data_IF_136126999621
#
_entry.id   IF_136126999621
#
_cell.length_a   1.000
_cell.length_b   1.000
_cell.length_c   1.000
_cell.angle_alpha   90.00
_cell.angle_beta   90.00
_cell.angle_gamma   90.00
#
_symmetry.space_group_name_H-M   'P 1'
#
loop_
_entity.id
_entity.type
_entity.pdbx_description
1 polymer ?
#
# COMPACT_ATOMS: atom_id res chain seq x y z
N UNK A 1 -69.05 16.22 36.00
CA UNK A 1 -68.29 14.96 35.43
C UNK A 1 -66.89 15.63 35.53
N UNK A 2 -66.17 15.01 35.66
CA UNK A 2 -64.74 14.99 34.94
C UNK A 2 -63.95 13.75 35.47
N UNK A 3 -64.01 13.07 34.58
CA UNK A 3 -62.99 11.58 34.37
C UNK A 3 -61.23 12.00 34.29
N UNK A 4 -61.28 11.36 35.39
CA UNK A 4 -59.62 11.27 36.16
C UNK A 4 -59.36 9.93 35.29
N UNK A 5 -58.13 10.47 33.89
CA UNK A 5 -57.35 9.39 33.50
C UNK A 5 -56.15 9.19 34.04
N UNK A 6 -55.72 7.63 35.28
CA UNK A 6 -54.58 7.54 35.07
C UNK A 6 -53.76 6.63 34.72
N UNK A 7 -53.12 7.01 34.24
CA UNK A 7 -51.78 6.86 33.30
C UNK A 7 -51.13 5.68 33.96
N UNK A 8 -51.14 4.85 33.72
CA UNK A 8 -49.42 3.76 34.27
C UNK A 8 -48.63 3.48 33.41
N UNK A 9 -47.57 4.38 33.62
CA UNK A 9 -46.29 4.06 33.13
C UNK A 9 -45.83 2.82 33.76
N UNK A 10 -45.64 1.68 32.77
CA UNK A 10 -44.86 0.17 32.61
C UNK A 10 -43.52 0.83 32.04
N UNK A 11 -42.76 0.36 33.36
CA UNK A 11 -41.46 0.54 32.98
C UNK A 11 -40.90 -0.95 31.97
N UNK A 12 -40.43 -0.83 30.85
CA UNK A 12 -39.90 -1.41 30.14
C UNK A 12 -38.23 -1.93 30.64
N UNK A 13 -38.46 -2.70 31.39
CA UNK A 13 -36.90 -2.86 31.73
C UNK A 13 -36.01 -3.28 30.47
N UNK A 14 -35.30 -2.26 29.74
CA UNK A 14 -33.89 -2.86 28.95
C UNK A 14 -32.88 -3.52 29.26
N UNK A 15 -33.30 -4.88 29.56
CA UNK A 15 -31.76 -5.59 29.61
C UNK A 15 -30.83 -5.39 29.17
N UNK A 16 -29.64 -4.41 29.38
CA UNK A 16 -28.34 -4.37 28.63
C UNK A 16 -27.71 -6.02 28.92
N UNK A 17 -28.07 -6.58 27.68
CA UNK A 17 -27.50 -7.87 27.45
C UNK A 17 -25.90 -7.50 27.68
N UNK A 18 -25.31 -7.99 28.69
CA UNK A 18 -23.56 -7.87 28.80
C UNK A 18 -22.94 -8.42 27.45
N UNK A 19 -21.92 -7.93 26.93
CA UNK A 19 -21.94 -8.51 25.49
C UNK A 19 -19.93 -8.51 26.71
N UNK A 20 -20.24 -10.44 27.05
CA UNK A 20 -19.46 -11.13 27.48
C UNK A 20 -18.34 -10.71 26.54
N UNK A 21 -17.39 -9.81 27.40
CA UNK A 21 -15.97 -9.52 26.86
C UNK A 21 -15.15 -10.90 26.23
N UNK A 22 -15.13 -10.77 25.09
CA UNK A 22 -13.86 -11.89 24.49
C UNK A 22 -12.93 -11.84 25.24
N UNK A 23 -12.23 -12.89 25.16
CA UNK A 23 -10.89 -13.59 25.92
C UNK A 23 -10.15 -13.52 25.38
N UNK A 24 -8.96 -12.90 25.42
CA UNK A 24 -7.69 -12.39 24.54
C UNK A 24 -7.08 -13.79 23.76
N UNK A 25 -7.15 -13.35 22.15
CA UNK A 25 -6.27 -14.40 21.83
C UNK A 25 -4.63 -14.67 22.49
N UNK A 26 -4.80 -15.22 23.12
CA UNK A 26 -2.91 -15.36 23.25
C UNK A 26 -1.92 -16.54 22.20
N UNK A 27 -1.04 -15.52 21.14
CA UNK A 27 -0.45 -15.81 20.29
C UNK A 27 0.70 -15.95 20.65
N UNK A 28 1.04 -15.53 21.68
CA UNK A 28 2.97 -16.32 21.97
C UNK A 28 2.46 -15.99 23.75
N UNK A 29 2.78 -17.05 24.28
CA UNK A 29 3.22 -17.33 25.86
C UNK A 29 3.99 -17.95 26.68
N UNK A 30 5.06 -17.03 26.95
CA UNK A 30 6.12 -16.72 27.67
C UNK A 30 7.80 -17.36 27.07
N UNK A 31 7.64 -16.62 25.68
CA UNK A 31 8.35 -17.09 24.82
C UNK A 31 8.09 -17.89 23.94
N UNK A 32 7.03 -18.72 23.77
CA UNK A 32 6.63 -19.88 23.28
C UNK A 32 5.34 -19.83 22.03
N UNK A 33 5.30 -20.18 20.87
CA UNK A 33 4.23 -19.72 20.20
C UNK A 33 3.28 -20.51 20.56
N UNK A 34 1.84 -20.12 20.45
CA UNK A 34 0.68 -20.41 21.12
C UNK A 34 -0.39 -20.48 20.05
N UNK A 35 -0.01 -20.00 18.68
CA UNK A 35 -1.37 -20.25 17.30
C UNK A 35 -0.02 -20.20 16.46
N UNK A 36 -1.01 -20.54 15.04
CA UNK A 36 -0.25 -20.56 13.95
C UNK A 36 -1.00 -19.44 13.38
N UNK A 37 0.07 -19.18 12.18
CA UNK A 37 -0.29 -18.23 11.04
C UNK A 37 -0.46 -19.02 9.92
N UNK A 38 -1.84 -18.98 9.44
CA UNK A 38 -2.28 -19.88 8.17
C UNK A 38 -2.99 -18.46 6.88
N UNK A 39 -2.52 -19.48 6.09
CA UNK A 39 -2.56 -18.79 4.33
C UNK A 39 -3.53 -19.50 3.83
N UNK A 40 -4.00 -19.10 2.57
CA UNK A 40 -4.49 -19.72 1.78
C UNK A 40 -3.74 -21.04 0.96
N UNK A 41 -3.98 -22.33 0.92
CA UNK A 41 -2.99 -22.80 0.07
C UNK A 41 -2.46 -22.43 -1.18
N UNK A 42 -3.15 -21.48 -2.06
CA UNK A 42 -2.59 -20.46 -2.63
C UNK A 42 -2.69 -19.01 -2.86
N UNK A 43 -1.76 -18.69 -1.94
CA UNK A 43 -2.02 -17.55 -0.96
C UNK A 43 -1.34 -15.97 -2.07
N UNK A 44 -2.11 -14.91 -2.35
CA UNK A 44 -1.21 -14.04 -3.18
C UNK A 44 -0.31 -13.85 -2.64
N UNK A 45 0.90 -12.91 -3.85
CA UNK A 45 2.58 -12.25 -3.63
C UNK A 45 2.14 -11.60 -2.28
N UNK A 46 1.15 -10.67 -2.14
CA UNK A 46 0.89 -10.22 -0.81
C UNK A 46 0.34 -10.52 0.63
N UNK A 47 -0.16 -11.93 0.39
CA UNK A 47 -0.43 -12.44 1.31
C UNK A 47 0.87 -13.45 1.86
N UNK A 48 1.73 -13.87 1.06
CA UNK A 48 2.94 -14.29 1.56
C UNK A 48 3.91 -13.50 2.03
N UNK A 49 4.17 -11.87 1.52
CA UNK A 49 5.02 -11.60 2.18
C UNK A 49 4.13 -10.55 3.32
N UNK A 50 2.61 -10.86 3.89
CA UNK A 50 2.25 -10.28 4.96
C UNK A 50 2.40 -11.13 6.35
N UNK A 51 2.35 -12.36 5.71
CA UNK A 51 2.44 -14.00 6.60
C UNK A 51 4.50 -13.60 7.01
N UNK A 52 5.35 -13.47 6.37
CA UNK A 52 6.49 -13.53 6.71
C UNK A 52 6.86 -12.83 7.54
N UNK A 53 6.27 -11.13 6.88
CA UNK A 53 6.33 -9.85 7.89
C UNK A 53 5.53 -10.00 9.35
N UNK A 54 4.93 -10.83 9.21
CA UNK A 54 4.25 -10.81 10.50
C UNK A 54 4.93 -11.77 11.55
N UNK A 55 5.26 -12.49 10.87
CA UNK A 55 6.32 -13.65 11.95
C UNK A 55 7.11 -13.13 11.95
N UNK A 56 7.97 -12.14 11.71
CA UNK A 56 8.95 -11.43 11.48
C UNK A 56 9.40 -10.50 12.83
N UNK A 57 7.51 -9.78 12.83
CA UNK A 57 7.30 -8.46 13.91
C UNK A 57 6.84 -9.39 15.30
N UNK A 58 6.12 -10.96 15.00
CA UNK A 58 6.48 -11.41 16.53
C UNK A 58 7.41 -12.21 17.13
N UNK A 59 8.42 -12.49 15.97
CA UNK A 59 9.73 -12.96 16.54
C UNK A 59 10.75 -12.03 17.03
N UNK A 60 10.66 -10.75 16.77
CA UNK A 60 11.35 -9.57 17.41
C UNK A 60 10.98 -9.56 18.43
N UNK A 61 9.65 -9.07 18.57
CA UNK A 61 8.97 -8.42 19.65
C UNK A 61 8.83 -10.07 20.86
N UNK A 62 8.87 -11.22 20.66
CA UNK A 62 8.72 -11.87 21.39
C UNK A 62 9.94 -13.08 22.17
N UNK A 63 10.30 -13.45 20.99
CA UNK A 63 11.74 -14.58 20.62
C UNK A 63 10.96 -15.58 19.91
N UNK A 64 9.44 -15.66 20.05
CA UNK A 64 8.79 -16.87 19.28
C UNK A 64 8.79 -17.08 17.94
N UNK A 65 9.05 -17.77 17.24
CA UNK A 65 8.35 -17.96 15.93
C UNK A 65 7.46 -18.89 15.81
N UNK A 66 6.07 -18.09 15.33
CA UNK A 66 4.89 -18.58 15.28
C UNK A 66 5.12 -19.98 13.69
N UNK A 67 4.51 -21.13 13.78
CA UNK A 67 4.28 -21.56 12.48
C UNK A 67 3.38 -20.95 11.32
N UNK A 68 3.65 -20.74 10.06
CA UNK A 68 2.83 -20.63 9.11
C UNK A 68 2.74 -22.28 8.21
N UNK A 69 1.41 -22.22 8.13
CA UNK A 69 0.68 -23.39 7.11
C UNK A 69 -0.19 -22.90 6.42
N UNK A 70 -0.60 -23.74 5.55
CA UNK A 70 -1.57 -23.63 4.40
C UNK A 70 -2.77 -23.81 5.50
N UNK A 71 -4.36 -23.44 5.17
CA UNK A 71 -5.65 -23.56 5.50
C UNK A 71 -6.01 -25.01 5.32
N UNK A 72 -5.33 -26.17 4.68
CA UNK A 72 -5.35 -27.34 4.22
C UNK A 72 -4.74 -28.27 5.50
N UNK A 73 -3.44 -27.81 6.17
CA UNK A 73 -3.25 -28.17 7.12
C UNK A 73 -3.46 -27.63 8.00
N UNK A 74 -4.79 -26.89 8.84
CA UNK A 74 -5.11 -26.76 9.62
C UNK A 74 -6.50 -26.50 9.50
N UNK A 75 -7.62 -27.98 10.29
CA UNK A 75 -8.70 -28.32 9.76
C UNK A 75 -9.45 -26.98 11.00
N UNK A 76 -10.83 -26.87 10.94
CA UNK A 76 -11.57 -25.53 11.23
C UNK A 76 -11.61 -26.23 12.57
N UNK A 77 -11.63 -27.59 12.92
CA UNK A 77 -11.79 -27.69 14.45
C UNK A 77 -10.22 -27.89 15.00
N UNK A 78 -9.55 -27.81 14.86
CA UNK A 78 -8.26 -27.24 15.49
C UNK A 78 -8.36 -26.57 16.54
N UNK A 79 -8.05 -27.41 17.78
CA UNK A 79 -7.79 -26.53 19.37
C UNK A 79 -6.68 -25.26 19.00
N UNK A 80 -6.01 -25.22 18.41
CA UNK A 80 -5.01 -24.05 18.08
C UNK A 80 -5.56 -22.57 17.99
N UNK A 81 -4.96 -21.68 18.35
CA UNK A 81 -5.42 -20.02 17.73
C UNK A 81 -4.81 -19.86 16.54
N UNK A 82 -5.72 -19.33 15.29
CA UNK A 82 -5.39 -19.08 13.84
C UNK A 82 -5.26 -17.94 13.67
N UNK A 83 -4.16 -17.18 13.47
CA UNK A 83 -3.70 -15.95 12.40
C UNK A 83 -3.99 -16.19 11.19
N UNK A 84 -5.31 -15.74 10.43
CA UNK A 84 -5.88 -16.04 8.75
C UNK A 84 -5.05 -14.32 8.68
N UNK A 85 -4.31 -15.04 7.27
CA UNK A 85 -3.60 -13.91 6.77
C UNK A 85 -3.77 -13.44 5.16
N UNK A 86 -4.58 -12.74 4.43
CA UNK A 86 -4.87 -12.80 3.57
C UNK A 86 -6.06 -13.66 3.16
N UNK A 87 -6.79 -13.80 1.68
CA UNK A 87 -7.90 -14.30 1.32
C UNK A 87 -7.78 -16.01 1.72
N UNK A 88 -8.50 -16.53 2.16
CA UNK A 88 -9.07 -17.87 2.01
C UNK A 88 -10.26 -18.17 2.58
N UNK A 89 -10.36 -19.92 2.09
CA UNK A 89 -11.65 -20.38 2.63
C UNK A 89 -12.00 -20.18 4.32
N UNK A 90 -10.97 -20.56 4.85
CA UNK A 90 -10.88 -20.27 6.44
C UNK A 90 -11.48 -18.81 7.13
N UNK A 91 -11.43 -18.05 6.34
CA UNK A 91 -11.62 -16.52 6.30
C UNK A 91 -13.00 -16.31 6.18
N UNK A 92 -13.48 -16.83 4.93
CA UNK A 92 -14.50 -16.62 4.25
C UNK A 92 -15.57 -17.17 5.00
N UNK A 93 -15.43 -18.44 5.81
CA UNK A 93 -15.83 -19.23 6.62
C UNK A 93 -16.51 -18.48 7.77
N UNK A 94 -15.38 -17.19 8.14
CA UNK A 94 -15.83 -16.32 9.39
C UNK A 94 -17.03 -14.60 8.98
N UNK A 95 -17.12 -15.01 7.59
CA UNK A 95 -18.14 -14.07 6.82
C UNK A 95 -17.39 -12.86 6.73
N UNK A 96 -15.89 -13.06 6.53
CA UNK A 96 -14.91 -11.62 5.94
C UNK A 96 -14.46 -11.90 4.85
N UNK A 97 -15.16 -11.17 3.74
CA UNK A 97 -14.93 -11.54 2.06
C UNK A 97 -14.19 -10.19 1.52
N UNK A 98 -12.93 -10.34 1.09
CA UNK A 98 -11.89 -9.06 0.58
C UNK A 98 -12.45 -8.93 -0.80
N UNK A 99 -13.00 -9.84 -1.52
CA UNK A 99 -13.64 -9.31 -2.83
C UNK A 99 -14.80 -8.27 -2.82
N UNK A 100 -15.49 -8.13 -1.50
CA UNK A 100 -16.16 -7.28 -1.29
C UNK A 100 -15.72 -5.89 -1.01
N UNK A 101 -14.38 -5.93 -0.37
CA UNK A 101 -13.70 -4.47 -0.18
C UNK A 101 -13.74 -3.42 -1.46
N UNK A 102 -13.32 -2.14 -0.39
CA UNK A 102 -13.49 -1.14 -1.63
C UNK A 102 -11.74 -1.45 -1.43
N UNK A 103 -11.23 -0.32 -2.91
CA UNK A 103 -9.93 -0.55 -3.50
C UNK A 103 -8.84 -0.31 -2.25
N UNK A 104 -7.66 -1.01 -1.62
CA UNK A 104 -7.34 -1.32 -0.93
C UNK A 104 -7.45 -1.54 0.45
N UNK A 105 -8.75 -2.05 0.49
CA UNK A 105 -9.64 -1.83 2.00
C UNK A 105 -8.74 -2.67 2.95
N UNK A 106 -8.39 -2.69 4.11
CA UNK A 106 -8.01 -3.92 5.39
C UNK A 106 -8.80 -3.61 6.34
N UNK A 107 -8.56 -4.92 6.68
CA UNK A 107 -9.72 -5.38 7.93
C UNK A 107 -8.44 -6.66 9.26
N UNK A 108 -8.59 -5.98 9.95
CA UNK A 108 -8.02 -6.39 11.36
C UNK A 108 -9.26 -6.54 12.47
N UNK A 109 -9.38 -8.27 12.21
CA UNK A 109 -10.89 -8.49 13.18
C UNK A 109 -10.50 -10.03 14.07
N UNK A 110 -11.23 -9.58 15.10
CA UNK A 110 -10.91 -11.13 15.89
C UNK A 110 -12.36 -11.71 16.06
N UNK A 111 -12.10 -13.01 16.00
CA UNK A 111 -13.18 -14.16 16.54
C UNK A 111 -13.02 -14.94 17.41
N UNK A 112 -13.82 -15.86 17.98
CA UNK A 112 -13.52 -16.71 19.03
C UNK A 112 -12.30 -17.71 17.94
N UNK A 113 -11.28 -17.35 18.91
CA UNK A 113 -10.14 -18.08 18.11
C UNK A 113 -9.35 -18.09 17.35
N UNK A 114 -10.09 -16.53 15.71
CA UNK A 114 -9.34 -16.87 15.16
C UNK A 114 -8.87 -14.98 15.16
N UNK A 115 -8.13 -14.91 14.56
CA UNK A 115 -7.41 -13.02 14.40
C UNK A 115 -7.84 -13.02 12.53
N UNK A 116 -8.38 -12.47 12.06
CA UNK A 116 -8.20 -12.37 10.91
C UNK A 116 -7.42 -11.12 10.16
N UNK A 117 -6.24 -10.79 9.53
CA UNK A 117 -5.59 -9.91 9.04
C UNK A 117 -5.92 -10.14 7.52
N UNK A 118 -6.47 -9.22 6.90
CA UNK A 118 -6.36 -9.31 5.37
C UNK A 118 -6.76 -8.03 4.73
N UNK A 119 -6.06 -7.47 2.96
CA UNK A 119 -6.76 -6.59 2.58
C UNK A 119 -6.50 -6.61 0.94
N UNK A 120 -7.24 -5.60 0.57
CA UNK A 120 -7.74 -6.01 -1.07
C UNK A 120 -6.26 -5.99 -1.67
N UNK A 121 -6.16 -7.35 -2.58
CA UNK A 121 -4.93 -7.68 -2.65
C UNK A 121 -4.35 -7.63 -4.54
N UNK A 122 -6.04 -7.11 -4.98
CA UNK A 122 -5.95 -7.26 -6.13
C UNK A 122 -6.97 -6.30 -6.65
N UNK A 123 -7.17 -5.39 -7.81
CA UNK A 123 -8.38 -4.65 -8.24
C UNK A 123 -8.95 -5.94 -9.13
N UNK A 124 -10.01 -5.01 -9.45
CA UNK A 124 -11.26 -5.93 -10.23
C UNK A 124 -10.68 -6.24 -11.58
N UNK A 125 -9.52 -5.25 -12.13
CA UNK A 125 -8.70 -5.30 -13.36
C UNK A 125 -7.65 -5.96 -13.19
N UNK A 126 -7.34 -6.92 -12.79
CA UNK A 126 -6.37 -7.89 -12.39
C UNK A 126 -4.98 -7.16 -11.49
N UNK A 127 -5.30 -5.97 -11.68
CA UNK A 127 -3.76 -5.47 -11.16
C UNK A 127 -3.31 -5.58 -9.71
N UNK A 128 -2.37 -6.33 -9.65
CA UNK A 128 -2.05 -6.41 -7.97
C UNK A 128 -1.88 -5.41 -7.16
N UNK A 129 -2.25 -5.87 -6.01
CA UNK A 129 -2.59 -4.59 -4.79
C UNK A 129 -1.53 -5.11 -3.79
N UNK A 130 -1.78 -4.33 -2.56
CA UNK A 130 -0.82 -4.90 -1.36
C UNK A 130 -1.31 -4.82 -0.34
N UNK A 131 -2.89 -4.91 -0.25
CA UNK A 131 -3.55 -4.77 1.32
C UNK A 131 -3.06 -5.85 1.93
N UNK A 132 -2.87 -7.24 2.14
CA UNK A 132 -2.22 -7.91 3.14
C UNK A 132 -1.25 -7.48 4.03
N UNK A 133 -0.16 -7.05 3.30
CA UNK A 133 0.68 -6.38 3.73
C UNK A 133 0.27 -5.01 4.38
N UNK A 134 -0.43 -3.78 3.78
CA UNK A 134 -0.82 -2.71 4.61
C UNK A 134 -1.17 -3.60 5.86
N UNK A 135 -2.30 -4.33 5.99
CA UNK A 135 -2.88 -5.42 7.02
C UNK A 135 -2.03 -5.30 8.41
N UNK A 136 -1.00 -6.11 8.01
CA UNK A 136 0.23 -6.63 8.79
C UNK A 136 0.88 -5.54 9.14
N UNK A 137 0.89 -4.53 8.43
CA UNK A 137 2.06 -3.22 9.26
C UNK A 137 0.76 -2.69 9.82
N UNK A 138 -0.52 -2.08 9.66
CA UNK A 138 -1.27 -1.59 10.85
C UNK A 138 -1.09 -2.29 12.01
N UNK A 139 -1.57 -3.91 11.64
CA UNK A 139 -1.46 -4.84 13.00
C UNK A 139 -0.42 -4.82 14.02
N UNK A 140 0.90 -4.69 13.71
CA UNK A 140 1.87 -4.60 13.79
C UNK A 140 2.45 -3.02 14.48
N UNK A 141 1.80 -1.97 14.10
CA UNK A 141 1.45 -0.74 15.07
C UNK A 141 0.53 -0.20 15.72
N UNK A 142 -0.91 -0.52 15.25
CA UNK A 142 -1.37 -0.74 16.46
C UNK A 142 -1.31 -1.67 17.71
N UNK A 143 -1.46 -3.06 17.58
CA UNK A 143 -1.46 -4.12 18.22
C UNK A 143 0.06 -4.42 18.91
N UNK A 144 1.23 -4.24 18.27
CA UNK A 144 2.72 -5.13 18.54
C UNK A 144 3.00 -3.57 19.15
N UNK A 145 2.55 -2.65 18.56
CA UNK A 145 3.11 -1.10 18.77
C UNK A 145 4.68 -1.17 18.50
N UNK A 146 4.85 -1.72 17.04
CA UNK A 146 6.22 -1.65 16.34
C UNK A 146 5.87 0.04 15.72
N UNK A 147 7.68 0.14 15.81
CA UNK A 147 7.23 1.76 14.87
C UNK A 147 8.63 1.24 14.08
N UNK A 148 8.70 2.45 12.64
CA UNK A 148 9.49 2.47 11.89
C UNK A 148 9.58 3.94 11.95
N UNK A 149 10.81 4.18 12.15
CA UNK A 149 10.53 5.96 12.52
C UNK A 149 11.56 6.60 11.16
N UNK A 150 12.40 5.60 10.88
CA UNK A 150 13.73 6.24 9.61
C UNK A 150 14.12 4.44 9.26
N UNK A 151 14.78 4.42 7.80
CA UNK A 151 14.96 3.27 7.46
C UNK A 151 16.31 2.60 8.28
N UNK A 152 16.09 1.15 8.08
CA UNK A 152 17.06 0.30 8.31
C UNK A 152 16.73 -0.11 10.52
N UNK A 153 17.30 -1.07 10.83
CA UNK A 153 17.61 -1.22 11.93
C UNK A 153 17.25 -0.19 13.10
N UNK A 154 18.51 0.62 12.93
CA UNK A 154 18.43 1.59 13.41
C UNK A 154 16.87 2.38 14.27
N UNK A 155 16.13 2.70 13.28
CA UNK A 155 14.81 3.01 13.15
C UNK A 155 13.78 1.82 13.70
N UNK A 156 14.15 0.98 13.75
CA UNK A 156 12.80 -0.12 13.59
C UNK A 156 13.03 -0.20 15.67
N UNK A 157 11.97 0.46 16.26
CA UNK A 157 11.26 -0.12 17.65
C UNK A 157 10.69 -0.72 17.72
N UNK A 158 10.68 -1.83 18.49
CA UNK A 158 9.58 -3.42 18.40
C UNK A 158 9.50 -3.83 19.80
N UNK A 159 8.56 -3.02 20.73
CA UNK A 159 8.34 -3.73 21.83
C UNK A 159 8.52 -5.15 22.59
N UNK A 160 9.34 -5.21 23.48
CA UNK A 160 9.86 -6.60 23.88
C UNK A 160 8.47 -7.21 24.83
N UNK A 161 8.28 -8.51 24.31
CA UNK A 161 6.49 -8.93 24.65
C UNK A 161 7.08 -10.57 24.55
N UNK A 162 7.34 -10.62 26.08
CA UNK A 162 7.37 -12.44 26.05
C UNK A 162 6.08 -13.19 25.78
N UNK A 163 4.65 -12.68 26.27
CA UNK A 163 3.52 -13.01 25.99
C UNK A 163 3.19 -12.07 25.17
N UNK A 164 2.09 -12.31 23.86
CA UNK A 164 1.42 -11.49 23.24
C UNK A 164 0.54 -12.26 22.95
N UNK A 165 -0.88 -11.32 24.06
CA UNK A 165 -2.19 -11.56 23.54
C UNK A 165 -2.87 -10.28 23.01
N UNK A 166 -3.92 -10.45 22.01
CA UNK A 166 -4.60 -9.76 21.49
C UNK A 166 -6.27 -9.67 21.83
N UNK A 167 -6.69 -8.58 22.23
CA UNK A 167 -8.00 -8.64 22.80
C UNK A 167 -8.48 -8.27 21.48
N UNK A 168 -10.25 -7.43 21.77
CA UNK A 168 -11.07 -7.74 20.87
C UNK A 168 -10.85 -6.42 19.84
N UNK A 169 -10.59 -6.54 18.54
CA UNK A 169 -10.46 -5.60 17.61
C UNK A 169 -11.16 -5.77 16.45
N UNK A 170 -11.61 -4.74 15.88
CA UNK A 170 -13.04 -4.75 14.85
C UNK A 170 -12.42 -3.74 14.15
N UNK A 171 -11.21 -3.57 12.90
CA UNK A 171 -11.04 -2.45 12.76
C UNK A 171 -10.68 -2.50 11.20
N UNK A 172 -11.53 -1.53 10.20
CA UNK A 172 -11.75 -1.54 8.73
C UNK A 172 -11.06 -0.40 8.28
N UNK A 173 -10.34 0.09 7.46
CA UNK A 173 -9.49 1.18 6.84
C UNK A 173 -9.80 1.26 5.34
N UNK A 174 -9.99 2.29 4.70
CA UNK A 174 -9.97 1.79 3.33
C UNK A 174 -8.94 3.71 3.25
N UNK A 175 -7.82 3.50 2.70
CA UNK A 175 -6.84 4.48 2.19
C UNK A 175 -7.44 5.43 1.36
N UNK A 176 -7.25 6.94 2.06
CA UNK A 176 -8.24 7.93 1.57
C UNK A 176 -7.09 8.29 0.09
N UNK A 177 -5.85 8.14 0.47
CA UNK A 177 -4.91 8.70 -0.96
C UNK A 177 -4.90 7.51 -1.80
N UNK A 178 -5.41 7.48 -2.67
CA UNK A 178 -5.37 5.81 -3.58
C UNK A 178 -3.72 6.03 -4.39
N UNK A 179 -3.07 7.38 -4.17
CA UNK A 179 -1.47 7.59 -4.65
C UNK A 179 -0.56 7.65 -3.44
N UNK A 180 0.29 7.18 -2.69
CA UNK A 180 1.00 7.34 -1.66
C UNK A 180 2.96 6.68 -2.35
N UNK A 181 3.29 7.60 -2.80
CA UNK A 181 4.80 7.70 -3.34
C UNK A 181 5.75 8.31 -2.98
N UNK A 182 6.53 8.49 -2.26
CA UNK A 182 7.75 8.83 -1.65
C UNK A 182 8.68 9.00 -2.77
N UNK A 183 9.25 9.45 -3.52
CA UNK A 183 11.09 9.12 -4.19
C UNK A 183 11.96 8.38 -3.28
N UNK A 184 12.05 6.81 -3.77
CA UNK A 184 13.44 6.49 -3.02
C UNK A 184 14.36 6.71 -4.06
N UNK A 185 15.60 7.18 -3.88
CA UNK A 185 16.50 7.59 -5.42
C UNK A 185 17.05 6.15 -5.50
N UNK A 186 16.91 4.74 -6.39
CA UNK A 186 18.20 3.96 -6.66
C UNK A 186 19.13 4.52 -7.07
N UNK A 187 20.26 3.79 -6.65
CA UNK A 187 21.36 4.00 -7.34
C UNK A 187 21.97 4.30 -9.19
N UNK A 188 22.48 5.03 -9.27
CA UNK A 188 22.45 5.41 -10.75
C UNK A 188 23.84 6.46 -10.69
N UNK A 189 25.02 6.92 -12.18
CA UNK A 189 25.80 7.64 -12.03
C UNK A 189 25.48 9.25 -11.90
N UNK A 190 24.56 9.64 -11.72
CA UNK A 190 24.28 10.80 -11.12
C UNK A 190 24.14 11.02 -9.42
N UNK A 191 23.82 9.96 -9.08
CA UNK A 191 24.27 9.51 -7.37
C UNK A 191 25.72 9.26 -6.81
N UNK A 192 26.37 8.75 -8.33
CA UNK A 192 27.66 8.33 -7.77
C UNK A 192 28.64 9.80 -7.77
N UNK A 193 28.47 11.09 -8.32
CA UNK A 193 28.66 12.08 -8.33
C UNK A 193 28.82 12.91 -6.99
N UNK A 194 27.32 12.29 -6.23
CA UNK A 194 27.00 13.15 -4.85
C UNK A 194 27.55 12.35 -3.46
N UNK A 195 27.47 10.66 -3.74
CA UNK A 195 28.32 9.80 -3.09
C UNK A 195 29.56 10.13 -2.97
N UNK A 196 30.37 9.98 -3.98
CA UNK A 196 32.12 10.67 -4.09
C UNK A 196 32.31 11.97 -2.97
N UNK A 197 31.54 12.80 -3.17
CA UNK A 197 31.86 13.80 -2.22
C UNK A 197 31.08 13.62 -0.63
N UNK A 198 30.68 12.64 -0.30
CA UNK A 198 30.08 12.20 1.51
C UNK A 198 31.11 10.71 1.57
N UNK A 199 31.96 10.90 0.47
CA UNK A 199 32.69 9.45 0.93
C UNK A 199 32.05 8.06 1.16
N UNK A 200 30.79 7.79 0.26
CA UNK A 200 30.06 7.01 0.22
C UNK A 200 30.27 5.72 -0.77
N UNK A 201 30.57 4.75 -0.40
CA UNK A 201 30.61 3.43 -2.20
C UNK A 201 29.29 3.41 -2.54
N UNK A 202 29.34 3.23 -3.17
CA UNK A 202 27.84 2.51 -4.59
C UNK A 202 27.27 1.26 -3.29
N UNK A 203 27.87 0.38 -2.99
CA UNK A 203 27.72 -0.71 -2.15
C UNK A 203 26.80 -0.09 -0.42
N UNK A 204 27.20 0.61 -0.15
CA UNK A 204 26.59 1.14 1.37
C UNK A 204 25.19 1.62 1.09
N UNK A 205 25.17 2.68 -0.13
CA UNK A 205 24.19 3.53 -0.29
C UNK A 205 22.89 2.15 -0.99
N UNK A 206 23.30 1.27 -1.85
CA UNK A 206 22.93 0.17 -1.80
C UNK A 206 21.79 -0.82 -0.92
N UNK A 207 22.94 -0.65 0.31
CA UNK A 207 22.75 -1.23 1.26
C UNK A 207 21.33 -0.78 2.14
N UNK A 208 21.51 0.63 1.95
CA UNK A 208 20.56 1.41 2.41
C UNK A 208 19.14 1.97 1.96
N UNK A 209 19.14 1.48 0.34
CA UNK A 209 17.96 1.10 0.04
C UNK A 209 17.58 0.16 -0.20
N UNK A 210 17.57 -1.05 -0.09
CA UNK A 210 17.35 -2.31 0.67
C UNK A 210 16.72 -1.81 2.41
N UNK A 211 17.76 -1.55 2.68
CA UNK A 211 17.06 -1.17 4.33
C UNK A 211 15.97 -0.42 4.30
N UNK A 212 15.52 0.63 3.43
CA UNK A 212 14.36 1.36 3.32
C UNK A 212 12.77 0.67 2.69
N UNK A 213 12.97 -0.17 2.23
CA UNK A 213 12.01 -1.11 1.69
C UNK A 213 11.20 -1.81 2.82
N UNK A 214 11.29 -1.88 3.99
CA UNK A 214 11.03 -2.58 5.53
C UNK A 214 10.13 -1.07 5.69
N UNK A 215 10.73 0.02 5.60
CA UNK A 215 10.37 1.46 5.75
C UNK A 215 9.11 1.50 4.85
N UNK A 216 9.24 2.07 3.67
CA UNK A 216 8.30 2.06 2.59
C UNK A 216 6.91 1.21 2.83
N UNK A 217 7.19 0.16 3.29
CA UNK A 217 6.15 -1.32 2.91
C UNK A 217 5.38 -0.77 4.91
N UNK A 218 6.15 -0.20 5.49
CA UNK A 218 5.54 -0.03 7.16
C UNK A 218 4.50 1.05 7.05
N UNK A 219 5.22 2.10 6.41
CA UNK A 219 3.99 3.03 5.76
C UNK A 219 3.06 3.22 4.75
N UNK A 220 3.33 2.02 4.49
CA UNK A 220 1.70 1.38 3.30
C UNK A 220 2.30 3.07 2.41
N UNK A 221 3.12 2.59 1.77
CA UNK A 221 3.65 3.72 0.34
C UNK A 221 3.46 2.94 -0.77
N UNK A 222 2.83 2.92 -1.90
CA UNK A 222 2.43 2.31 -2.63
C UNK A 222 1.07 2.92 -3.40
N UNK A 223 0.16 2.37 -3.70
CA UNK A 223 -1.33 3.02 -3.96
C UNK A 223 -2.03 2.25 -4.89
N UNK A 224 -3.81 2.31 -5.21
CA UNK A 224 -4.28 1.63 -6.18
C UNK A 224 -4.33 2.46 -7.26
N UNK A 225 -4.04 3.82 -7.65
CA UNK A 225 -3.83 4.59 -8.84
C UNK A 225 -2.37 4.35 -9.90
N UNK A 226 -2.80 3.59 -11.35
CA UNK A 226 -2.09 3.15 -11.99
C UNK A 226 -2.08 4.54 -13.03
N UNK A 227 -0.50 4.94 -13.21
CA UNK A 227 -0.51 6.08 -14.12
C UNK A 227 0.48 6.46 -13.43
N UNK A 228 1.36 7.65 -14.69
CA UNK A 228 2.72 8.62 -14.41
C UNK A 228 2.40 10.54 -14.43
N UNK A 229 3.58 10.92 -13.66
CA UNK A 229 3.47 11.73 -13.55
C UNK A 229 4.78 12.58 -13.79
N UNK A 230 4.90 13.35 -14.51
CA UNK A 230 5.92 14.03 -14.89
C UNK A 230 6.22 14.03 -16.52
N UNK A 231 7.55 14.46 -17.42
CA UNK A 231 7.65 14.65 -18.42
C UNK A 231 6.80 14.13 -19.66
N UNK A 232 6.04 14.46 -20.40
CA UNK A 232 4.95 13.57 -20.95
C UNK A 232 5.56 13.83 -22.70
N UNK A 233 6.73 15.10 -23.06
CA UNK A 233 6.63 15.03 -24.33
C UNK A 233 8.42 15.21 -24.67
N UNK A 234 8.77 13.88 -24.12
CA UNK A 234 10.39 13.95 -24.51
C UNK A 234 10.52 13.50 -25.38
N UNK A 235 9.57 12.99 -26.21
CA UNK A 235 9.67 12.29 -27.60
C UNK A 235 9.27 13.42 -28.63
N UNK A 236 8.54 14.61 -28.16
CA UNK A 236 7.59 15.46 -29.09
C UNK A 236 8.94 15.86 -30.42
N UNK A 237 9.73 16.51 -29.94
CA UNK A 237 10.60 16.98 -31.03
C UNK A 237 11.13 16.16 -32.07
N UNK A 238 11.56 14.61 -31.82
CA UNK A 238 11.94 13.77 -32.86
C UNK A 238 10.57 13.31 -33.55
N UNK A 239 9.58 13.32 -33.17
CA UNK A 239 8.03 12.83 -33.60
C UNK A 239 7.73 14.20 -34.75
N UNK A 240 7.35 15.52 -34.28
CA UNK A 240 7.12 16.71 -34.92
C UNK A 240 8.30 18.07 -35.09
N UNK A 241 8.65 18.16 -34.76
CA UNK A 241 10.05 19.06 -35.15
C UNK A 241 10.30 19.28 -36.32
N UNK A 242 10.39 18.53 -37.61
CA UNK A 242 10.39 18.78 -38.84
C UNK A 242 9.64 19.23 -39.65
N UNK A 243 7.72 18.30 -39.27
CA UNK A 243 7.26 18.71 -40.04
C UNK A 243 6.31 19.41 -39.21
N UNK A 244 5.79 19.82 -38.03
CA UNK A 244 5.69 20.94 -37.23
C UNK A 244 6.47 21.87 -36.47
N UNK A 245 7.06 22.74 -37.06
CA UNK A 245 8.29 23.57 -35.71
C UNK A 245 7.17 24.12 -35.10
N UNK A 246 6.14 24.71 -35.73
CA UNK A 246 4.93 25.38 -35.13
C UNK A 246 4.50 25.29 -33.84
N UNK A 247 4.42 23.86 -33.64
CA UNK A 247 4.08 23.39 -32.40
C UNK A 247 5.32 23.32 -31.12
N UNK A 248 6.12 24.12 -31.56
CA UNK A 248 8.01 24.10 -30.07
C UNK A 248 7.36 25.61 -30.14
N UNK A 249 8.09 25.95 -28.71
CA UNK A 249 8.26 27.18 -28.74
C UNK A 249 9.31 28.45 -28.97
N UNK A 250 8.76 29.34 -29.69
CA UNK A 250 9.88 30.09 -29.93
C UNK A 250 11.34 30.32 -29.47
N UNK A 251 12.55 30.19 -30.15
CA UNK A 251 13.42 30.55 -29.02
C UNK A 251 13.87 32.05 -29.05
N UNK A 252 14.70 32.46 -28.16
CA UNK A 252 14.71 34.63 -28.62
C UNK A 252 15.30 34.09 -29.68
N UNK A 253 16.14 33.32 -30.65
CA UNK A 253 17.17 33.63 -32.13
C UNK A 253 15.66 34.23 -32.98
N UNK A 254 14.27 33.64 -32.91
CA UNK A 254 13.28 33.86 -33.23
C UNK A 254 12.72 32.28 -34.47
N UNK A 255 13.91 31.11 -33.83
CA UNK A 255 13.73 30.04 -34.64
C UNK A 255 12.46 29.21 -33.70
N UNK A 256 12.09 27.93 -33.98
CA UNK A 256 11.62 26.60 -33.31
C UNK A 256 12.36 25.82 -33.01
N UNK A 257 13.69 25.93 -33.11
CA UNK A 257 14.45 24.39 -33.07
C UNK A 257 14.47 24.20 -31.37
N UNK A 258 14.46 23.43 -30.88
CA UNK A 258 14.96 22.80 -29.81
C UNK A 258 15.92 21.47 -29.95
N UNK A 259 16.71 21.61 -30.42
CA UNK A 259 17.90 20.52 -30.75
C UNK A 259 18.75 20.68 -29.41
N UNK A 260 18.95 22.21 -29.36
CA UNK A 260 19.26 22.53 -27.74
C UNK A 260 18.94 21.88 -26.59
N UNK A 261 18.28 21.53 -26.66
CA UNK A 261 17.29 21.03 -25.42
C UNK A 261 17.41 19.45 -25.03
N UNK A 262 18.87 19.42 -24.80
CA UNK A 262 19.46 17.78 -25.03
C UNK A 262 18.71 17.00 -25.75
N UNK A 263 19.11 17.70 -26.87
CA UNK A 263 19.02 16.72 -28.13
C UNK A 263 17.30 16.92 -28.60
N UNK A 264 16.41 17.91 -28.26
CA UNK A 264 15.25 17.62 -28.27
C UNK A 264 13.97 17.17 -26.92
N UNK A 265 15.07 16.02 -26.40
CA UNK A 265 14.21 15.79 -25.29
C UNK A 265 13.13 16.35 -23.80
N UNK A 266 14.11 17.82 -23.39
CA UNK A 266 13.47 18.90 -22.95
C UNK A 266 12.72 19.99 -23.86
N UNK A 267 12.44 20.11 -25.19
CA UNK A 267 11.96 20.54 -26.38
C UNK A 267 10.93 21.25 -25.34
N UNK A 268 10.46 22.70 -25.17
CA UNK A 268 9.58 23.28 -25.07
C UNK A 268 8.19 23.62 -26.09
N UNK A 269 6.71 23.19 -25.89
CA UNK A 269 6.02 23.51 -26.78
C UNK A 269 5.33 24.71 -26.61
N UNK A 270 4.76 25.08 -28.04
CA UNK A 270 3.92 26.03 -27.89
C UNK A 270 2.71 26.09 -27.59
N UNK A 271 2.18 25.92 -26.20
CA UNK A 271 1.07 25.74 -25.66
C UNK A 271 -0.64 26.37 -25.86
N UNK A 272 -0.18 27.53 -27.02
CA UNK A 272 -1.10 27.94 -27.86
C UNK A 272 -1.65 27.67 -28.86
N UNK A 273 -0.86 26.43 -29.54
CA UNK A 273 -0.75 25.76 -30.84
C UNK A 273 -2.47 25.69 -30.93
N UNK A 274 -3.13 25.43 -31.30
CA UNK A 274 -4.61 24.29 -31.16
C UNK A 274 -4.33 23.12 -31.98
N UNK A 275 -3.68 22.69 -33.12
CA UNK A 275 -3.11 21.26 -34.08
C UNK A 275 -2.20 20.33 -32.87
N UNK A 276 -1.55 21.38 -32.26
CA UNK A 276 -0.46 20.88 -30.92
C UNK A 276 -1.49 20.18 -29.99
N UNK A 277 -2.40 20.97 -29.41
CA UNK A 277 -3.41 20.31 -28.42
C UNK A 277 -4.57 19.38 -28.67
N UNK A 278 -4.59 19.56 -30.08
CA UNK A 278 -5.45 18.29 -30.82
C UNK A 278 -4.45 16.81 -30.71
N UNK A 279 -3.60 16.81 -31.20
CA UNK A 279 -2.37 16.23 -31.54
C UNK A 279 -2.08 15.24 -29.59
N UNK A 280 -1.76 16.39 -29.01
CA UNK A 280 -1.84 16.05 -27.32
C UNK A 280 -2.59 15.13 -27.01
N UNK A 281 -4.38 15.62 -26.98
CA UNK A 281 -4.98 15.03 -27.13
C UNK A 281 -5.68 13.34 -27.22
N UNK A 282 -5.14 13.69 -28.57
CA UNK A 282 -5.06 11.61 -29.46
C UNK A 282 -4.07 11.35 -29.13
N UNK A 283 -2.74 11.59 -28.35
CA UNK A 283 -1.62 10.59 -27.98
C UNK A 283 -2.34 10.26 -26.73
N UNK A 284 -2.96 11.02 -25.62
CA UNK A 284 -3.12 10.77 -24.48
C UNK A 284 -4.46 9.84 -24.11
N UNK A 285 -5.57 10.01 -25.54
CA UNK A 285 -6.49 8.86 -25.17
C UNK A 285 -5.98 7.62 -26.03
N UNK A 286 -5.35 7.75 -27.01
CA UNK A 286 -4.75 6.57 -27.56
C UNK A 286 -3.85 5.66 -26.61
N UNK A 287 -3.18 6.26 -25.72
CA UNK A 287 -2.22 5.84 -24.06
C UNK A 287 -2.97 5.24 -23.31
N UNK A 288 -4.34 5.27 -22.87
CA UNK A 288 -5.14 5.08 -22.20
C UNK A 288 -6.12 3.90 -22.51
N UNK A 289 -6.00 3.64 -24.30
CA UNK A 289 -6.69 2.89 -24.90
C UNK A 289 -5.86 1.72 -24.90
N UNK A 290 -4.74 1.88 -24.99
CA UNK A 290 -3.28 1.00 -24.67
C UNK A 290 -3.30 0.20 -23.23
N UNK A 291 -3.36 1.11 -22.49
CA UNK A 291 -3.31 0.83 -21.23
C UNK A 291 -4.93 0.45 -20.53
N UNK A 292 -5.55 -0.11 -20.52
CA UNK A 292 -6.85 0.08 -20.02
C UNK A 292 -7.18 -0.32 -18.36
N UNK A 293 -5.64 -0.28 -17.41
CA UNK A 293 -5.09 -0.63 -16.36
C UNK A 293 -4.88 0.87 -15.71
N UNK A 294 -4.70 1.95 -16.61
CA UNK A 294 -3.91 3.21 -16.29
C UNK A 294 -5.27 4.37 -15.93
N UNK A 295 -5.30 4.25 -14.44
CA UNK A 295 -6.37 5.61 -13.78
C UNK A 295 -5.89 6.54 -14.96
N UNK A 296 -5.16 7.40 -14.95
CA UNK A 296 -4.31 8.81 -15.49
C UNK A 296 -2.77 8.68 -16.72
N UNK A 297 -3.21 9.78 -17.40
CA UNK A 297 -1.60 10.06 -18.47
C UNK A 297 -1.37 11.28 -18.03
N UNK A 298 -0.20 11.44 -17.35
CA UNK A 298 0.62 12.65 -17.74
C UNK A 298 0.61 13.53 -18.61
N UNK A 299 0.28 14.82 -18.64
CA UNK A 299 0.30 16.02 -19.53
C UNK A 299 1.12 17.27 -19.52
N UNK A 300 1.64 16.93 -18.33
CA UNK A 300 3.38 17.66 -17.71
C UNK A 300 3.98 18.07 -18.96
N UNK A 301 4.35 19.16 -19.18
CA UNK A 301 5.75 19.58 -19.82
C UNK A 301 6.45 19.54 -19.63
N UNK A 302 7.78 19.10 -20.18
CA UNK A 302 8.91 19.31 -19.99
C UNK A 302 9.71 20.00 -19.34
N UNK A 303 10.55 19.51 -18.08
CA UNK A 303 11.24 20.52 -17.13
C UNK A 303 12.39 21.80 -18.19
N UNK A 304 12.83 22.86 -18.10
CA UNK A 304 13.45 23.87 -18.89
C UNK A 304 13.50 24.91 -19.14
N UNK A 305 13.58 25.87 -20.07
CA UNK A 305 13.83 26.87 -20.40
C UNK A 305 13.71 26.95 -21.66
N UNK A 306 13.49 28.33 -22.80
CA UNK A 306 13.57 28.54 -23.86
C UNK A 306 15.30 28.25 -24.06
N UNK A 307 15.94 28.38 -24.98
CA UNK A 307 17.43 27.81 -24.78
C UNK A 307 18.32 29.21 -26.03
#
# INVERSE_FOLDING_TARGET
MRAIFVVAVMFVGIAMQAVAAQAPLTLVRDGKAASVIVTADKPSAAARQAAADLQTWIEKASGAKLPIQSESRVPDESKEIRVLVGDSKAMRALGVDPSRFELEEICIQTFPRSLVIVGDDERPDGVALQGAVWAVGAFAEQCLGVRALWPGDLGLVVPKKTTVEIGAVNSRHVPVLRKRTIRNSHYNDRIQTGLDRLGWSAEEYKGHEKESEVWFRFHRIGGSLRGSYGHAYGAYWERFGKEHPEWFAMQPDGSRDQSRAQGGVRSQLCVSNRALIEQVAKDAIESLRKDPTADVVSLSPNDGAAI
#
